data_IF_856637946402
#
_entry.id   IF_856637946402
#
_cell.length_a   1.000
_cell.length_b   1.000
_cell.length_c   1.000
_cell.angle_alpha   90.00
_cell.angle_beta   90.00
_cell.angle_gamma   90.00
#
_symmetry.space_group_name_H-M   'P 1'
#
loop_
_entity.id
_entity.type
_entity.pdbx_description
1 polymer ?
#
# COMPACT_ATOMS: atom_id res chain seq x y z
N UNK A 1 45.50 -42.24 -58.70
CA UNK A 1 44.71 -41.00 -58.51
C UNK A 1 42.94 -41.81 -58.07
N UNK A 2 42.48 -40.89 -56.90
CA UNK A 2 41.53 -41.78 -56.04
C UNK A 2 40.83 -40.40 -56.49
N UNK A 3 39.04 -40.97 -56.33
CA UNK A 3 38.19 -39.80 -56.04
C UNK A 3 37.41 -40.70 -54.18
N UNK A 4 36.84 -40.20 -53.88
CA UNK A 4 36.25 -40.40 -52.70
C UNK A 4 35.08 -41.00 -52.76
N UNK A 5 34.58 -42.74 -52.00
CA UNK A 5 33.11 -42.99 -51.63
C UNK A 5 32.55 -42.56 -50.82
N UNK A 6 31.02 -42.74 -51.26
CA UNK A 6 30.08 -42.11 -50.25
C UNK A 6 29.66 -43.73 -49.34
N UNK A 7 29.69 -42.90 -47.98
CA UNK A 7 28.92 -43.95 -47.28
C UNK A 7 28.24 -43.51 -46.64
N UNK A 8 26.88 -44.23 -46.65
CA UNK A 8 25.40 -44.55 -46.27
C UNK A 8 25.43 -44.88 -44.79
N UNK A 9 25.43 -44.40 -43.82
CA UNK A 9 25.37 -45.09 -42.37
C UNK A 9 23.64 -44.34 -41.59
N UNK A 10 22.78 -45.67 -41.95
CA UNK A 10 21.67 -45.95 -40.97
C UNK A 10 21.95 -45.75 -39.19
N UNK A 11 21.49 -45.29 -38.65
CA UNK A 11 21.52 -45.49 -37.13
C UNK A 11 20.02 -45.10 -36.31
N UNK A 12 19.26 -46.21 -35.69
CA UNK A 12 18.14 -46.51 -35.22
C UNK A 12 17.82 -45.51 -34.17
N UNK A 13 16.60 -45.29 -33.73
CA UNK A 13 16.28 -44.60 -33.20
C UNK A 13 15.84 -45.50 -31.76
N UNK A 14 16.57 -45.06 -30.24
CA UNK A 14 15.98 -46.15 -29.11
C UNK A 14 14.95 -45.24 -28.38
N UNK A 15 13.90 -45.52 -28.56
CA UNK A 15 12.40 -44.43 -27.19
C UNK A 15 13.07 -44.99 -26.12
N UNK A 16 13.33 -44.05 -25.00
CA UNK A 16 13.38 -44.32 -23.67
C UNK A 16 11.50 -43.96 -23.21
N UNK A 17 10.73 -44.74 -22.58
CA UNK A 17 9.85 -44.51 -22.02
C UNK A 17 10.12 -44.87 -20.55
N UNK A 18 9.60 -43.10 -20.01
CA UNK A 18 9.58 -42.87 -18.43
C UNK A 18 8.18 -43.29 -18.29
N UNK A 19 7.75 -44.09 -16.79
CA UNK A 19 6.32 -44.40 -16.50
C UNK A 19 5.30 -43.20 -15.66
N UNK A 20 4.61 -42.79 -15.80
CA UNK A 20 3.56 -42.41 -15.70
C UNK A 20 3.24 -41.97 -14.44
N UNK A 21 3.39 -40.53 -13.59
CA UNK A 21 3.12 -40.20 -12.30
C UNK A 21 1.33 -39.86 -12.53
N UNK A 22 1.36 -40.66 -11.13
CA UNK A 22 -0.16 -40.91 -11.13
C UNK A 22 -0.62 -39.11 -10.79
N UNK A 23 -2.07 -39.44 -10.59
CA UNK A 23 -2.74 -37.94 -10.33
C UNK A 23 -2.87 -37.53 -9.17
N UNK A 24 -2.15 -36.39 -8.89
CA UNK A 24 -2.79 -35.11 -8.27
C UNK A 24 -3.61 -34.69 -7.99
N UNK A 25 -4.69 -35.06 -7.47
CA UNK A 25 -6.11 -34.02 -7.59
C UNK A 25 -5.79 -32.89 -6.79
N UNK A 26 -5.53 -32.22 -7.27
CA UNK A 26 -5.44 -30.29 -7.01
C UNK A 26 -6.98 -30.47 -6.51
N UNK A 27 -7.28 -30.01 -5.39
CA UNK A 27 -8.12 -29.28 -4.89
C UNK A 27 -7.65 -27.84 -5.01
N UNK A 28 -8.09 -27.30 -6.23
CA UNK A 28 -8.47 -25.47 -6.39
C UNK A 28 -9.86 -25.72 -5.74
N UNK A 29 -9.86 -24.20 -5.33
CA UNK A 29 -10.70 -23.66 -5.01
C UNK A 29 -10.77 -22.20 -5.74
N UNK A 30 -11.87 -22.15 -6.57
CA UNK A 30 -11.74 -20.87 -7.60
C UNK A 30 -12.92 -19.78 -6.33
N UNK A 31 -12.44 -18.90 -6.38
CA UNK A 31 -12.81 -17.58 -5.46
C UNK A 31 -14.13 -16.64 -7.18
N UNK A 32 -15.08 -17.11 -7.54
CA UNK A 32 -15.67 -16.35 -8.07
C UNK A 32 -16.25 -14.89 -7.51
N UNK A 33 -14.88 -13.92 -8.43
CA UNK A 33 -15.10 -12.46 -8.12
C UNK A 33 -16.42 -12.04 -8.34
N UNK A 34 -16.99 -12.02 -6.95
CA UNK A 34 -18.25 -11.11 -7.19
C UNK A 34 -18.64 -9.73 -7.59
N UNK A 35 -18.64 -9.64 -8.74
CA UNK A 35 -18.70 -7.78 -9.28
C UNK A 35 -19.16 -7.54 -8.21
N UNK A 36 -19.01 -6.81 -7.41
CA UNK A 36 -19.82 -5.21 -6.62
C UNK A 36 -20.21 -4.31 -8.04
N UNK A 37 -21.25 -4.28 -8.08
CA UNK A 37 -22.08 -3.45 -9.11
C UNK A 37 -21.87 -2.18 -8.09
N UNK A 38 -21.76 -1.88 -7.11
CA UNK A 38 -21.89 -0.62 -6.42
C UNK A 38 -20.41 -0.11 -6.14
N UNK A 39 -19.72 -0.92 -6.70
CA UNK A 39 -17.94 -0.14 -6.00
C UNK A 39 -17.88 0.78 -7.07
N UNK A 40 -17.16 1.98 -6.89
CA UNK A 40 -16.86 3.01 -7.59
C UNK A 40 -15.50 3.10 -7.45
N UNK A 41 -15.10 2.22 -7.58
CA UNK A 41 -13.29 2.15 -7.60
C UNK A 41 -12.53 3.03 -8.59
N UNK A 42 -11.56 3.38 -7.75
CA UNK A 42 -11.13 5.14 -7.79
C UNK A 42 -11.81 6.07 -8.01
N UNK A 43 -11.04 6.78 -6.64
CA UNK A 43 -11.77 8.22 -6.30
C UNK A 43 -10.75 8.95 -6.44
N UNK A 44 -10.46 9.79 -7.38
CA UNK A 44 -9.34 10.98 -7.37
C UNK A 44 -9.65 12.03 -6.33
N UNK A 45 -10.77 12.25 -5.94
CA UNK A 45 -10.76 13.36 -4.77
C UNK A 45 -10.64 13.09 -3.34
N UNK A 46 -10.70 11.25 -3.06
CA UNK A 46 -10.28 10.94 -1.95
C UNK A 46 -8.16 10.95 -2.33
N UNK A 47 -7.98 10.51 -2.81
CA UNK A 47 -6.60 10.69 -2.96
C UNK A 47 -5.72 11.65 -3.13
N UNK A 48 -6.39 12.77 -3.56
CA UNK A 48 -6.27 14.06 -3.52
C UNK A 48 -5.89 14.59 -2.61
N UNK A 49 -7.29 14.34 -1.62
CA UNK A 49 -7.40 14.64 -0.36
C UNK A 49 -6.58 14.46 0.52
N UNK A 50 -6.35 12.71 0.33
CA UNK A 50 -5.00 12.39 1.13
C UNK A 50 -3.84 12.60 1.20
N UNK A 51 -3.51 13.57 0.11
CA UNK A 51 -2.30 14.30 -0.50
C UNK A 51 -2.28 15.17 0.28
N UNK A 52 -3.43 16.14 0.70
CA UNK A 52 -3.56 17.41 1.09
C UNK A 52 -3.35 17.54 2.55
N UNK A 53 -4.00 16.66 3.08
CA UNK A 53 -3.77 16.55 4.78
C UNK A 53 -2.54 16.01 5.39
N UNK A 54 -2.27 15.45 4.65
CA UNK A 54 -0.64 14.85 4.81
C UNK A 54 0.31 15.45 5.04
N UNK A 55 0.12 16.32 4.07
CA UNK A 55 0.93 17.59 4.08
C UNK A 55 0.90 19.10 4.70
N UNK A 56 -0.14 18.89 5.51
CA UNK A 56 -0.76 19.95 6.44
C UNK A 56 -1.33 21.24 5.03
N UNK A 57 -1.52 20.95 3.82
CA UNK A 57 -1.86 21.90 2.91
C UNK A 57 -3.84 22.31 3.18
N UNK A 58 -3.63 23.55 2.73
CA UNK A 58 -5.45 23.96 3.24
C UNK A 58 -6.22 23.68 1.85
N UNK A 59 -7.48 22.62 2.08
CA UNK A 59 -8.10 21.83 1.14
C UNK A 59 -8.68 22.97 0.30
N UNK A 60 -8.86 22.81 -1.29
CA UNK A 60 -9.61 23.81 -1.75
C UNK A 60 -11.01 23.52 -1.93
N UNK A 61 -11.82 24.35 -1.57
CA UNK A 61 -13.06 24.87 -1.41
C UNK A 61 -13.82 23.88 -2.07
N UNK A 62 -14.06 23.04 -3.57
CA UNK A 62 -14.14 22.27 -4.58
C UNK A 62 -13.98 20.92 -3.87
N UNK A 63 -12.29 20.65 -3.69
CA UNK A 63 -12.16 19.82 -2.85
C UNK A 63 -13.21 18.99 -1.72
N UNK A 64 -13.10 20.40 -1.20
CA UNK A 64 -13.81 20.04 0.40
C UNK A 64 -15.58 19.56 0.12
N UNK A 65 -16.14 20.60 -0.44
CA UNK A 65 -17.75 20.08 -0.89
C UNK A 65 -17.43 18.53 -1.86
N UNK A 66 -16.89 18.44 -3.15
CA UNK A 66 -16.54 17.15 -3.29
C UNK A 66 -17.29 16.17 -2.56
N UNK A 67 -16.20 15.89 -1.42
CA UNK A 67 -16.13 15.06 -0.16
C UNK A 67 -17.81 15.15 0.44
N UNK A 68 -18.13 16.48 0.91
CA UNK A 68 -19.26 16.48 1.22
C UNK A 68 -20.52 16.09 0.48
N UNK A 69 -20.49 16.14 -0.48
CA UNK A 69 -21.90 15.91 -1.52
C UNK A 69 -21.46 14.28 -1.48
N UNK A 70 -20.02 13.49 -1.51
CA UNK A 70 -20.00 12.06 -1.87
C UNK A 70 -20.46 12.11 -0.09
N UNK A 71 -20.31 12.26 0.85
CA UNK A 71 -20.68 11.41 2.29
C UNK A 71 -22.40 11.72 2.23
N UNK A 72 -23.07 12.53 1.98
CA UNK A 72 -24.83 12.99 1.40
C UNK A 72 -24.73 11.94 0.67
N UNK A 73 -24.18 11.53 -0.79
CA UNK A 73 -24.18 10.38 -1.35
C UNK A 73 -24.52 8.78 -0.58
N UNK A 74 -23.10 8.32 0.29
CA UNK A 74 -22.70 7.35 0.93
C UNK A 74 -23.94 7.27 2.26
N UNK A 75 -24.20 8.35 2.59
CA UNK A 75 -25.59 8.45 3.88
C UNK A 75 -26.82 7.96 3.03
N UNK A 76 -27.64 8.20 1.83
CA UNK A 76 -28.08 8.09 1.22
C UNK A 76 -28.17 6.48 1.08
N UNK A 77 -27.62 6.17 0.35
CA UNK A 77 -27.44 4.78 -0.15
C UNK A 77 -27.31 4.11 0.86
N UNK A 78 -26.81 3.83 2.19
CA UNK A 78 -26.54 3.32 3.11
C UNK A 78 -28.29 3.51 3.77
N UNK A 79 -29.27 4.60 3.64
CA UNK A 79 -30.43 4.42 4.29
C UNK A 79 -31.59 4.18 3.30
N UNK A 80 -30.93 4.17 1.85
CA UNK A 80 -31.90 3.03 1.26
C UNK A 80 -31.22 1.68 1.16
N UNK A 81 -30.37 0.95 1.47
CA UNK A 81 -30.37 -0.42 1.91
C UNK A 81 -30.98 -0.48 3.14
N UNK A 82 -31.13 0.42 4.16
CA UNK A 82 -31.84 0.25 5.43
C UNK A 82 -32.97 -0.19 5.21
N UNK A 83 -33.82 1.14 4.17
CA UNK A 83 -35.17 0.90 3.86
C UNK A 83 -35.22 -0.57 3.01
N UNK A 84 -34.83 -1.19 2.35
CA UNK A 84 -34.79 -2.33 1.86
C UNK A 84 -34.65 -3.91 2.88
N UNK A 85 -34.14 -3.61 3.96
CA UNK A 85 -34.32 -4.36 5.15
C UNK A 85 -35.59 -4.21 5.72
N UNK A 86 -35.67 -3.02 5.89
CA UNK A 86 -37.35 -2.94 7.08
C UNK A 86 -38.23 -3.57 6.00
N UNK A 87 -38.31 -3.37 4.52
CA UNK A 87 -39.55 -3.80 3.67
C UNK A 87 -39.50 -4.83 3.62
N UNK A 88 -37.83 -5.89 3.82
CA UNK A 88 -38.33 -7.04 3.72
C UNK A 88 -38.59 -7.76 4.58
N UNK A 89 -38.78 -7.08 6.00
CA UNK A 89 -39.41 -7.91 7.30
C UNK A 89 -40.50 -7.79 7.88
N UNK A 90 -41.22 -6.59 6.83
CA UNK A 90 -43.02 -6.36 7.07
C UNK A 90 -43.77 -7.37 6.10
N UNK A 91 -43.34 -8.57 5.07
CA UNK A 91 -44.18 -8.65 4.13
C UNK A 91 -44.00 -10.33 4.21
N UNK A 92 -43.92 -10.70 5.29
CA UNK A 92 -44.28 -11.85 6.40
C UNK A 92 -45.09 -12.19 7.54
N UNK A 93 -46.02 -11.20 7.72
CA UNK A 93 -47.13 -11.57 8.79
C UNK A 93 -48.42 -11.22 8.20
N UNK A 94 -48.63 -13.02 8.35
CA UNK A 94 -50.02 -12.98 7.62
C UNK A 94 -50.84 -12.26 9.40
N UNK A 95 -52.14 -12.04 9.28
CA UNK A 95 -52.97 -11.47 10.51
C UNK A 95 -53.43 -12.16 11.28
N UNK A 96 -53.32 -12.13 12.76
CA UNK A 96 -54.20 -12.42 13.67
C UNK A 96 -54.40 -11.67 14.52
N UNK A 97 -55.97 -11.21 14.30
CA UNK A 97 -56.51 -11.18 15.59
C UNK A 97 -56.26 -9.97 16.33
N UNK A 98 -56.80 -9.26 16.29
CA UNK A 98 -57.56 -8.39 17.92
C UNK A 98 -57.89 -8.86 18.97
N UNK A 99 -57.01 -9.06 20.26
CA UNK A 99 -57.63 -8.75 21.93
C UNK A 99 -56.45 -7.75 22.37
N UNK A 100 -57.68 -6.51 22.93
CA UNK A 100 -57.42 -5.38 23.70
C UNK A 100 -57.35 -6.16 25.51
N UNK A 101 -56.10 -5.75 26.10
CA UNK A 101 -56.18 -5.72 27.46
C UNK A 101 -54.74 -4.65 27.43
N UNK A 102 -55.32 -3.59 28.50
CA UNK A 102 -54.32 -2.76 28.73
C UNK A 102 -53.56 -2.69 30.17
N UNK A 103 -52.83 -1.93 30.78
CA UNK A 103 -52.28 -1.40 31.55
C UNK A 103 -50.91 -1.45 32.37
N UNK A 104 -49.89 -0.56 32.14
CA UNK A 104 -49.31 0.05 33.26
C UNK A 104 -47.50 -0.80 33.67
N UNK A 105 -46.74 -0.29 33.23
CA UNK A 105 -45.56 0.42 33.96
C UNK A 105 -45.38 -0.55 35.67
N UNK A 106 -44.38 -0.98 35.83
CA UNK A 106 -43.90 -1.31 37.35
C UNK A 106 -42.70 -1.63 37.50
N UNK A 107 -41.76 -0.72 37.50
CA UNK A 107 -40.60 -1.43 38.06
C UNK A 107 -40.39 -1.64 39.33
N UNK A 108 -39.80 -2.93 39.84
CA UNK A 108 -39.32 -2.95 40.52
C UNK A 108 -38.18 -4.55 40.56
N UNK A 109 -37.12 -3.82 41.37
CA UNK A 109 -35.56 -4.71 42.09
C UNK A 109 -36.05 -5.54 42.84
N UNK A 110 -35.27 -6.67 42.72
CA UNK A 110 -34.88 -7.23 43.72
C UNK A 110 -33.63 -8.89 43.53
N UNK A 111 -32.83 -9.19 43.77
CA UNK A 111 -31.67 -9.97 44.36
C UNK A 111 -32.13 -11.29 44.55
N UNK A 112 -31.90 -12.55 44.00
CA UNK A 112 -32.09 -13.64 44.46
C UNK A 112 -30.83 -15.27 44.20
N UNK A 113 -30.27 -15.17 45.29
CA UNK A 113 -29.18 -15.86 45.32
C UNK A 113 -29.69 -17.17 45.24
N UNK A 114 -28.18 -18.16 44.76
CA UNK A 114 -28.95 -19.77 44.58
C UNK A 114 -27.75 -21.18 43.85
N UNK A 115 -27.36 -21.32 45.11
CA UNK A 115 -26.34 -22.59 45.27
C UNK A 115 -26.19 -23.42 43.96
N UNK A 116 -24.75 -23.76 43.99
CA UNK A 116 -23.79 -25.21 43.94
C UNK A 116 -24.56 -26.54 43.63
N UNK A 117 -24.28 -27.03 42.68
CA UNK A 117 -23.26 -28.19 43.08
C UNK A 117 -23.45 -29.20 41.80
N UNK A 118 -22.12 -29.73 41.07
CA UNK A 118 -20.88 -30.46 41.15
C UNK A 118 -21.44 -32.11 41.32
N UNK A 119 -21.03 -32.66 39.98
CA UNK A 119 -20.89 -34.23 39.88
C UNK A 119 -20.31 -34.45 38.24
N UNK A 120 -19.44 -34.98 37.95
CA UNK A 120 -18.63 -35.49 38.41
C UNK A 120 -18.63 -37.31 37.71
N UNK A 121 -19.19 -37.38 36.01
CA UNK A 121 -18.06 -38.99 36.39
C UNK A 121 -16.90 -39.04 34.88
N UNK A 122 -16.15 -39.94 35.58
CA UNK A 122 -14.83 -40.22 34.46
C UNK A 122 -14.63 -41.54 33.97
N UNK A 123 -13.92 -41.59 33.13
CA UNK A 123 -13.54 -42.98 32.50
C UNK A 123 -14.34 -43.77 31.90
N UNK A 124 -13.53 -44.22 30.89
CA UNK A 124 -12.27 -43.93 30.24
C UNK A 124 -11.78 -45.20 29.37
N UNK A 125 -10.17 -45.34 28.36
CA UNK A 125 -9.61 -46.44 27.88
C UNK A 125 -9.79 -46.52 26.45
N UNK A 126 -9.25 -46.30 25.60
CA UNK A 126 -7.78 -46.50 25.56
C UNK A 126 -7.24 -47.09 24.56
N UNK A 127 -5.61 -46.89 24.04
CA UNK A 127 -4.58 -47.63 23.39
C UNK A 127 -4.93 -46.81 21.78
N UNK A 128 -3.96 -46.51 20.91
CA UNK A 128 -2.53 -46.69 21.03
C UNK A 128 -1.79 -47.30 19.89
N UNK A 129 -0.87 -46.48 18.60
CA UNK A 129 0.43 -47.00 18.69
C UNK A 129 1.27 -46.27 17.52
N UNK A 130 2.26 -45.78 17.76
CA UNK A 130 3.26 -45.29 16.38
C UNK A 130 3.37 -44.22 15.82
N UNK A 131 4.82 -43.73 16.24
CA UNK A 131 5.48 -42.65 15.68
C UNK A 131 5.89 -43.24 13.70
N UNK A 132 5.63 -42.11 13.07
CA UNK A 132 6.53 -42.35 11.91
C UNK A 132 7.04 -40.70 11.42
N UNK A 133 8.04 -40.66 11.72
CA UNK A 133 8.85 -39.50 11.39
C UNK A 133 8.54 -39.28 9.64
N UNK A 134 8.11 -38.49 9.25
CA UNK A 134 7.96 -37.63 7.52
C UNK A 134 8.98 -36.03 8.23
N UNK A 135 10.26 -36.26 7.56
CA UNK A 135 10.98 -35.29 7.48
C UNK A 135 10.27 -34.76 6.15
N UNK A 136 9.24 -33.01 6.78
CA UNK A 136 8.90 -32.85 5.15
C UNK A 136 9.96 -31.35 5.56
N UNK A 137 11.08 -31.34 4.15
CA UNK A 137 11.86 -30.20 4.34
C UNK A 137 11.44 -28.47 4.10
N UNK A 138 10.78 -28.32 5.67
CA UNK A 138 10.72 -26.72 5.61
C UNK A 138 12.54 -26.31 5.60
N UNK A 139 12.62 -25.18 4.32
CA UNK A 139 14.01 -24.57 4.33
C UNK A 139 13.46 -23.39 5.24
N UNK A 140 13.41 -23.60 6.70
CA UNK A 140 14.24 -23.13 7.95
C UNK A 140 15.55 -22.62 7.91
N UNK A 141 15.57 -21.61 6.92
CA UNK A 141 17.01 -21.10 7.45
C UNK A 141 16.74 -21.34 9.22
N UNK A 142 17.73 -21.55 9.72
CA UNK A 142 18.02 -21.41 11.14
C UNK A 142 19.56 -21.30 11.63
N UNK A 143 20.22 -20.09 11.92
CA UNK A 143 21.43 -20.00 12.71
C UNK A 143 22.56 -20.27 12.19
N UNK A 144 23.45 -18.99 12.47
CA UNK A 144 25.00 -18.95 12.12
C UNK A 144 25.21 -17.00 12.83
N UNK A 145 25.61 -17.13 13.82
CA UNK A 145 26.31 -16.19 14.38
C UNK A 145 27.13 -15.85 13.64
N UNK A 146 27.47 -14.57 13.64
CA UNK A 146 29.15 -13.61 13.44
C UNK A 146 29.32 -13.69 12.34
N UNK A 147 28.63 -13.69 11.05
CA UNK A 147 29.11 -13.10 9.50
C UNK A 147 28.07 -12.18 9.09
N UNK A 148 29.32 -10.63 9.26
CA UNK A 148 28.69 -9.21 9.07
C UNK A 148 28.84 -9.77 6.87
N UNK A 149 28.09 -10.98 6.64
CA UNK A 149 27.68 -10.85 5.23
C UNK A 149 26.61 -9.10 5.15
N UNK A 150 26.71 -8.48 4.40
CA UNK A 150 25.77 -7.42 4.40
C UNK A 150 24.69 -7.62 3.51
N UNK A 151 23.61 -7.35 4.15
CA UNK A 151 22.22 -8.06 3.58
C UNK A 151 22.11 -7.52 2.10
N UNK A 152 20.94 -8.55 1.76
CA UNK A 152 20.02 -7.91 0.25
C UNK A 152 18.92 -8.39 0.61
N UNK A 153 17.59 -7.68 0.56
CA UNK A 153 16.02 -7.75 0.41
C UNK A 153 15.27 -7.42 -0.97
N UNK A 154 14.46 -8.19 -1.16
CA UNK A 154 13.76 -7.67 -2.12
C UNK A 154 11.98 -8.20 -1.53
N UNK A 155 11.15 -7.68 -1.91
CA UNK A 155 10.05 -7.94 -1.79
C UNK A 155 9.07 -7.40 -3.18
N UNK A 156 8.17 -8.40 -3.33
CA UNK A 156 7.02 -8.16 -4.51
C UNK A 156 6.38 -6.28 -4.36
N UNK A 157 6.41 -5.27 -4.94
CA UNK A 157 5.16 -4.61 -4.68
C UNK A 157 3.99 -4.52 -5.49
N UNK A 158 2.96 -4.83 -5.12
CA UNK A 158 1.81 -5.47 -5.99
C UNK A 158 0.68 -4.74 -5.27
N UNK A 159 0.27 -3.93 -6.65
CA UNK A 159 -0.87 -2.54 -6.39
C UNK A 159 -2.35 -3.52 -6.13
N UNK A 160 -2.52 -2.90 -5.49
CA UNK A 160 -3.88 -2.67 -4.49
C UNK A 160 -4.94 -2.37 -5.86
N UNK A 161 -6.31 -2.31 -5.77
CA UNK A 161 -7.50 -2.18 -6.20
C UNK A 161 -6.91 -0.74 -7.05
N UNK A 162 -7.17 -0.70 -8.15
CA UNK A 162 -6.19 -0.41 -9.48
C UNK A 162 -5.53 0.82 -8.79
N UNK A 163 -4.06 0.20 -8.21
CA UNK A 163 -2.87 1.16 -8.30
C UNK A 163 -2.83 2.29 -7.61
N UNK A 164 -3.93 2.43 -6.74
CA UNK A 164 -4.10 3.17 -5.64
C UNK A 164 -3.25 3.67 -4.43
N UNK A 165 -2.03 2.16 -4.16
CA UNK A 165 -1.27 1.86 -3.47
C UNK A 165 -0.30 0.74 -3.72
N UNK A 166 0.74 0.62 -3.36
CA UNK A 166 1.34 -0.91 -3.46
C UNK A 166 1.90 -1.57 -2.30
N UNK A 167 1.35 -2.86 -2.01
CA UNK A 167 1.53 -3.39 -0.68
C UNK A 167 2.65 -4.59 -0.70
N UNK A 168 3.31 -4.74 0.30
CA UNK A 168 4.32 -5.76 0.07
C UNK A 168 4.66 -6.39 1.43
N UNK A 169 4.53 -7.95 1.13
CA UNK A 169 5.14 -8.16 2.30
C UNK A 169 6.11 -8.39 3.53
N UNK A 170 5.88 -7.95 4.54
CA UNK A 170 6.74 -7.85 5.48
C UNK A 170 6.68 -8.99 6.86
N UNK A 171 7.64 -9.11 7.33
CA UNK A 171 8.17 -10.33 8.07
C UNK A 171 8.11 -9.29 9.48
N UNK A 172 7.16 -9.57 10.56
CA UNK A 172 7.28 -8.82 11.97
C UNK A 172 7.36 -10.52 13.29
N UNK A 173 8.49 -10.69 13.79
CA UNK A 173 8.52 -11.45 15.03
C UNK A 173 7.77 -13.14 14.37
N UNK A 174 8.04 -13.34 13.07
CA UNK A 174 7.57 -14.33 12.30
C UNK A 174 6.39 -14.51 11.61
N UNK A 175 5.46 -13.31 11.80
CA UNK A 175 4.09 -13.20 10.87
C UNK A 175 4.30 -12.21 9.73
N UNK A 176 3.68 -12.69 8.67
CA UNK A 176 3.43 -12.02 7.05
C UNK A 176 2.38 -11.19 7.03
N UNK A 177 2.97 -9.91 7.06
CA UNK A 177 1.75 -8.73 6.80
C UNK A 177 1.95 -8.05 5.53
N UNK A 178 0.68 -7.74 5.03
CA UNK A 178 1.14 -6.67 3.87
C UNK A 178 0.93 -5.48 4.09
N UNK A 179 2.50 -4.58 3.89
CA UNK A 179 2.28 -3.00 3.92
C UNK A 179 2.73 -2.34 3.20
N UNK A 180 2.08 -0.76 3.25
CA UNK A 180 2.15 0.24 1.94
C UNK A 180 3.60 0.68 2.68
N UNK A 181 4.55 0.67 1.98
CA UNK A 181 6.14 1.13 1.68
C UNK A 181 6.11 2.69 1.61
N UNK A 182 6.30 3.36 2.58
CA UNK A 182 5.69 4.68 2.10
C UNK A 182 7.06 5.77 2.64
N UNK A 183 7.51 6.35 1.48
CA UNK A 183 8.75 7.15 1.56
C UNK A 183 8.02 8.74 1.91
N UNK A 184 6.99 9.18 2.48
CA UNK A 184 6.38 10.53 2.79
C UNK A 184 6.00 9.90 3.99
N UNK A 185 6.42 9.08 4.69
CA UNK A 185 5.72 9.48 6.13
C UNK A 185 7.41 8.29 7.07
N UNK A 186 7.36 8.23 8.51
CA UNK A 186 8.85 7.97 8.98
C UNK A 186 8.29 6.76 10.43
N UNK A 187 6.96 6.01 10.16
CA UNK A 187 6.39 5.14 11.26
C UNK A 187 6.13 3.89 10.77
N UNK A 188 6.45 2.79 11.71
CA UNK A 188 6.13 1.53 11.46
C UNK A 188 4.57 0.87 12.00
N UNK A 189 3.49 1.08 11.91
CA UNK A 189 3.22 0.60 12.21
C UNK A 189 1.89 -0.14 11.60
N UNK A 190 1.40 -1.63 12.61
CA UNK A 190 0.33 -2.47 11.82
C UNK A 190 -0.74 -2.94 12.54
N UNK A 191 -1.72 -3.31 11.72
CA UNK A 191 -2.73 -3.89 12.60
C UNK A 191 -2.57 -4.45 13.64
N UNK A 192 -3.15 -4.92 14.57
CA UNK A 192 -3.58 -6.00 15.37
C UNK A 192 -3.96 -6.41 16.16
N UNK A 193 -4.18 -7.44 16.79
CA UNK A 193 -4.99 -8.00 17.55
C UNK A 193 -6.01 -7.42 18.79
N UNK A 194 -5.12 -6.05 19.05
CA UNK A 194 -5.84 -5.33 19.94
C UNK A 194 -6.95 -4.40 19.54
N UNK A 195 -7.01 -4.65 17.83
CA UNK A 195 -8.63 -4.09 16.64
C UNK A 195 -9.81 -4.91 17.17
N UNK A 196 -10.89 -4.54 16.96
CA UNK A 196 -12.53 -5.41 17.24
C UNK A 196 -12.16 -6.44 15.82
N UNK A 197 -11.87 -7.92 16.08
CA UNK A 197 -12.01 -8.51 15.21
C UNK A 197 -13.23 -8.81 14.02
N UNK A 198 -14.21 -8.22 14.62
CA UNK A 198 -15.29 -7.91 13.19
C UNK A 198 -14.67 -7.16 12.64
N UNK A 199 -14.04 -6.08 12.65
CA UNK A 199 -13.94 -4.60 11.66
C UNK A 199 -12.24 -5.46 11.02
N UNK A 200 -11.79 -6.08 11.36
CA UNK A 200 -10.31 -6.64 10.93
C UNK A 200 -10.60 -8.11 10.25
N UNK A 201 -11.57 -8.44 10.08
CA UNK A 201 -11.70 -10.21 9.02
C UNK A 201 -10.97 -9.95 8.27
N UNK A 202 -10.36 -9.33 7.57
CA UNK A 202 -10.04 -9.23 6.07
C UNK A 202 -8.60 -9.30 6.38
N UNK A 203 -8.33 -8.51 6.96
CA UNK A 203 -6.65 -7.92 7.29
C UNK A 203 -5.46 -8.86 7.84
N UNK A 204 -4.45 -9.23 7.44
CA UNK A 204 -3.37 -10.03 9.10
C UNK A 204 -3.41 -8.91 9.52
N UNK A 205 -3.73 -9.20 10.85
CA UNK A 205 -2.99 -8.98 12.33
C UNK A 205 -2.20 -9.51 12.84
N UNK A 206 -1.04 -8.60 13.24
CA UNK A 206 0.23 -8.84 14.15
C UNK A 206 0.00 -9.37 15.79
N UNK A 207 -0.28 -10.40 16.07
CA UNK A 207 -0.03 -10.83 17.21
C UNK A 207 0.73 -10.73 18.15
N UNK A 208 0.82 -10.02 19.07
CA UNK A 208 2.31 -9.90 20.07
C UNK A 208 2.57 -11.03 20.48
N UNK A 209 1.55 -11.98 21.32
CA UNK A 209 2.03 -13.01 21.97
C UNK A 209 2.50 -14.75 21.33
N UNK A 210 2.27 -14.20 19.87
CA UNK A 210 3.05 -15.41 18.65
C UNK A 210 4.36 -14.99 18.57
N UNK A 211 5.16 -14.01 19.22
CA UNK A 211 6.72 -13.42 18.33
C UNK A 211 6.76 -13.92 20.11
N UNK A 212 8.18 -14.85 19.39
CA UNK A 212 8.95 -14.93 20.90
C UNK A 212 10.35 -14.00 20.63
N UNK A 213 10.25 -13.04 20.29
CA UNK A 213 11.19 -12.05 19.59
C UNK A 213 10.63 -10.30 20.21
N UNK A 214 9.36 -10.44 20.52
CA UNK A 214 8.57 -9.10 20.64
C UNK A 214 8.73 -8.73 21.97
N UNK A 215 9.28 -7.45 22.20
CA UNK A 215 9.39 -7.14 23.84
C UNK A 215 8.49 -5.34 23.32
N UNK A 216 7.51 -5.48 24.42
CA UNK A 216 6.56 -4.22 24.98
C UNK A 216 7.91 -3.05 24.86
N UNK A 217 7.69 -1.76 24.36
CA UNK A 217 8.57 -0.40 25.09
C UNK A 217 7.80 0.69 25.92
N UNK A 218 7.60 -0.01 27.17
CA UNK A 218 7.37 0.13 28.10
C UNK A 218 7.06 2.26 27.92
N UNK A 219 5.96 2.91 27.72
CA UNK A 219 6.00 4.08 28.24
C UNK A 219 6.26 5.29 26.41
N UNK A 220 6.18 4.17 25.66
CA UNK A 220 6.05 4.52 24.58
C UNK A 220 4.58 4.28 23.50
N UNK A 221 4.04 5.45 23.13
CA UNK A 221 3.09 5.56 22.61
C UNK A 221 3.33 6.11 20.91
N UNK A 222 2.44 6.08 20.14
CA UNK A 222 2.41 6.41 18.77
C UNK A 222 1.15 7.27 18.32
N UNK A 223 0.82 8.24 17.79
CA UNK A 223 -0.33 8.33 16.97
C UNK A 223 -0.17 9.72 15.65
N UNK A 224 -0.63 8.91 14.24
CA UNK A 224 -0.28 9.20 13.28
C UNK A 224 -1.78 9.92 12.62
N UNK A 225 -1.81 10.74 11.73
CA UNK A 225 -2.77 11.24 11.29
C UNK A 225 -2.43 11.36 9.43
N UNK A 226 -2.94 10.59 8.96
CA UNK A 226 -2.33 10.52 7.32
C UNK A 226 -3.56 11.81 6.16
N UNK A 227 -3.32 12.19 5.37
CA UNK A 227 -4.06 13.63 5.18
C UNK A 227 -5.01 13.21 4.45
N UNK A 228 -5.73 11.73 4.34
CA UNK A 228 -7.43 11.82 3.87
C UNK A 228 -8.12 11.74 5.23
N UNK A 229 -7.94 11.76 5.96
CA UNK A 229 -8.02 12.26 7.17
C UNK A 229 -8.06 10.53 8.38
N UNK A 230 -7.55 9.36 7.75
CA UNK A 230 -6.98 8.15 8.62
C UNK A 230 -6.06 8.74 9.30
N UNK A 231 -5.79 7.92 10.07
CA UNK A 231 -5.33 7.37 11.52
C UNK A 231 -4.96 6.92 11.85
N UNK A 232 -3.99 6.19 12.67
CA UNK A 232 -3.31 5.26 13.30
C UNK A 232 -3.07 5.32 14.91
N UNK A 233 -3.44 5.23 15.95
CA UNK A 233 -2.77 4.85 17.44
C UNK A 233 -2.86 3.81 18.42
N UNK A 234 -1.59 4.05 18.90
CA UNK A 234 -1.61 2.93 19.89
C UNK A 234 -0.55 2.81 20.58
N UNK A 235 0.07 1.53 20.83
CA UNK A 235 1.38 1.46 21.73
C UNK A 235 2.69 1.47 20.55
N UNK A 236 3.69 1.03 21.29
CA UNK A 236 4.78 0.37 20.36
C UNK A 236 5.49 -0.48 21.18
N UNK A 237 6.35 -1.35 20.28
CA UNK A 237 6.69 -2.47 20.80
C UNK A 237 8.55 -2.73 19.73
N UNK A 238 9.06 -3.82 20.01
CA UNK A 238 10.31 -3.94 19.50
C UNK A 238 10.12 -5.53 18.99
N UNK A 239 10.44 -5.52 17.93
CA UNK A 239 10.62 -6.93 17.61
C UNK A 239 11.29 -6.60 15.88
N UNK A 240 12.01 -8.45 15.47
CA UNK A 240 12.77 -8.55 14.28
C UNK A 240 11.83 -8.26 13.25
N UNK A 241 11.72 -7.28 12.45
CA UNK A 241 11.37 -6.74 11.14
C UNK A 241 12.59 -7.50 10.14
N UNK A 242 11.76 -8.30 8.45
CA UNK A 242 12.79 -8.68 7.71
C UNK A 242 12.02 -8.36 6.18
N UNK A 243 12.28 -7.39 5.84
CA UNK A 243 11.80 -7.00 4.35
C UNK A 243 12.63 -8.27 3.02
N UNK A 244 11.93 -9.07 2.71
CA UNK A 244 12.54 -10.06 1.55
C UNK A 244 13.77 -10.93 1.75
N UNK A 245 14.43 -11.09 2.96
CA UNK A 245 15.84 -10.84 3.72
C UNK A 245 16.99 -10.36 4.15
N UNK A 246 16.00 -8.42 3.87
CA UNK A 246 16.88 -7.62 4.77
C UNK A 246 16.21 -7.30 5.87
N UNK A 247 17.08 -7.46 7.08
CA UNK A 247 16.40 -8.27 8.50
C UNK A 247 16.86 -6.90 9.65
N UNK A 248 16.22 -6.59 10.40
CA UNK A 248 16.68 -5.63 11.76
C UNK A 248 16.09 -6.25 12.77
N UNK A 249 16.70 -6.92 13.86
CA UNK A 249 16.36 -7.38 15.21
C UNK A 249 15.47 -6.54 15.80
N UNK A 250 15.99 -5.39 16.17
CA UNK A 250 15.85 -4.46 17.22
C UNK A 250 14.47 -3.11 16.51
N UNK A 251 13.75 -3.70 15.49
CA UNK A 251 12.76 -2.58 15.22
C UNK A 251 12.00 -2.31 16.29
N UNK A 252 11.06 -0.92 16.14
CA UNK A 252 10.29 -0.14 16.67
C UNK A 252 9.05 -0.25 15.84
N UNK A 253 8.06 -1.48 16.28
CA UNK A 253 7.18 -1.34 15.90
C UNK A 253 5.60 -0.95 16.28
N UNK A 254 4.59 -0.13 16.09
CA UNK A 254 3.44 0.67 16.19
C UNK A 254 2.36 -0.30 16.05
N UNK A 255 1.85 -0.78 17.31
CA UNK A 255 1.06 -1.65 17.32
C UNK A 255 -0.63 -0.68 17.64
N UNK A 256 -1.14 -0.75 16.87
CA UNK A 256 -2.36 -0.22 16.69
C UNK A 256 -3.77 -0.77 17.72
N UNK A 257 -4.06 0.06 18.02
CA UNK A 257 -5.31 0.31 19.10
C UNK A 257 -6.53 0.53 18.76
N UNK A 258 -6.68 1.64 18.05
CA UNK A 258 -7.27 2.64 17.00
C UNK A 258 -6.72 2.62 16.07
N UNK A 259 -7.73 2.43 14.58
CA UNK A 259 -7.67 2.84 13.28
C UNK A 259 -8.83 3.59 12.78
N UNK A 260 -8.56 5.11 11.83
CA UNK A 260 -9.69 5.08 11.07
C UNK A 260 -10.52 4.17 10.05
N UNK A 261 -12.04 4.67 10.04
CA UNK A 261 -12.71 3.53 9.22
C UNK A 261 -12.07 3.82 7.47
N UNK A 262 -11.01 4.41 7.44
CA UNK A 262 -10.65 4.09 5.30
C UNK A 262 -9.77 2.86 5.79
N UNK A 263 -8.78 2.76 6.33
CA UNK A 263 -7.69 1.67 6.64
C UNK A 263 -8.56 0.17 6.76
N UNK A 264 -9.91 0.24 7.73
CA UNK A 264 -10.60 -0.87 7.70
C UNK A 264 -11.60 -0.99 6.42
N UNK A 265 -11.96 -0.45 5.62
CA UNK A 265 -12.42 -0.59 3.99
C UNK A 265 -11.40 -1.24 3.06
N UNK A 266 -10.09 -0.83 3.16
CA UNK A 266 -8.87 -0.51 2.68
C UNK A 266 -8.27 -2.79 3.18
N UNK A 267 -9.48 -3.05 2.38
CA UNK A 267 -8.97 -4.94 2.81
C UNK A 267 -7.46 -4.87 1.79
N UNK A 268 -6.65 -5.34 2.95
CA UNK A 268 -5.28 -5.81 2.52
C UNK A 268 -3.91 -5.26 2.30
N UNK A 269 -4.14 -3.96 3.17
CA UNK A 269 -3.53 -3.18 4.09
C UNK A 269 -3.16 -3.20 5.15
N UNK A 270 -2.61 -4.03 5.87
CA UNK A 270 -1.89 -4.64 6.92
C UNK A 270 -1.18 -3.26 7.77
N UNK A 271 -1.16 -2.43 7.29
CA UNK A 271 -0.35 -1.07 7.80
C UNK A 271 0.78 -0.71 7.15
N UNK A 272 1.65 0.56 7.57
CA UNK A 272 2.35 1.14 6.62
C UNK A 272 3.85 1.17 7.27
N UNK A 273 4.73 0.73 6.22
CA UNK A 273 6.06 1.01 6.64
C UNK A 273 6.70 2.50 6.14
N UNK A 274 7.05 3.28 7.23
CA UNK A 274 7.41 4.59 6.86
C UNK A 274 9.10 4.56 6.06
N UNK A 275 9.34 5.11 5.13
CA UNK A 275 10.51 5.00 4.63
C UNK A 275 11.63 6.48 4.11
N UNK A 276 10.74 7.59 4.86
CA UNK A 276 10.93 8.88 4.86
C UNK A 276 12.07 9.23 6.25
N UNK A 277 12.83 9.87 6.76
CA UNK A 277 13.95 10.21 7.46
C UNK A 277 13.60 10.19 8.94
N UNK A 278 14.04 10.12 10.02
CA UNK A 278 13.47 9.05 11.14
C UNK A 278 13.06 10.51 11.96
N UNK A 279 13.46 11.64 11.87
CA UNK A 279 13.11 12.85 12.49
C UNK A 279 11.66 13.24 13.00
N UNK A 280 11.09 12.92 11.88
CA UNK A 280 8.90 13.13 11.55
C UNK A 280 8.92 11.56 11.70
N UNK A 281 9.22 11.17 12.59
CA UNK A 281 8.69 9.91 13.37
C UNK A 281 7.40 10.55 14.55
N UNK A 282 6.70 9.57 14.59
CA UNK A 282 5.49 10.28 15.61
C UNK A 282 5.37 9.58 17.50
N UNK A 283 6.41 8.89 17.56
CA UNK A 283 6.29 8.03 18.97
C UNK A 283 6.66 8.89 19.60
N UNK A 284 6.07 8.81 20.78
CA UNK A 284 6.33 10.11 21.75
C UNK A 284 6.91 9.07 23.29
N UNK A 285 7.28 9.35 24.21
CA UNK A 285 8.05 11.07 24.44
C UNK A 285 9.79 10.71 23.24
N UNK A 286 10.07 9.65 23.27
CA UNK A 286 11.14 9.80 22.35
C UNK A 286 10.84 9.08 20.96
N UNK A 287 10.90 9.61 19.92
CA UNK A 287 10.94 9.16 18.75
C UNK A 287 11.77 8.02 17.78
N UNK A 288 11.33 6.98 17.24
CA UNK A 288 12.19 6.18 17.06
C UNK A 288 12.76 6.40 15.39
N UNK A 289 13.50 5.09 15.20
CA UNK A 289 14.13 5.27 13.80
C UNK A 289 13.44 4.46 12.41
N UNK A 290 13.13 4.50 11.45
CA UNK A 290 12.91 4.13 10.20
C UNK A 290 13.44 2.63 10.07
N UNK A 291 13.13 1.46 9.56
CA UNK A 291 13.67 0.23 9.27
C UNK A 291 14.45 0.84 8.46
N UNK A 292 14.78 1.72 7.47
CA UNK A 292 16.03 2.27 6.91
C UNK A 292 16.91 2.62 7.38
N UNK A 293 16.55 3.47 8.55
CA UNK A 293 17.96 4.03 9.52
C UNK A 293 18.42 3.11 10.02
N UNK A 294 17.75 1.93 10.71
CA UNK A 294 18.20 1.20 11.28
C UNK A 294 19.08 0.48 10.32
N UNK A 295 18.75 -0.38 9.36
CA UNK A 295 19.89 -1.44 8.23
C UNK A 295 20.37 -0.64 7.34
N UNK A 296 20.71 0.83 6.79
CA UNK A 296 21.14 0.55 5.75
C UNK A 296 22.92 0.50 5.86
N UNK A 297 23.37 0.48 6.87
CA UNK A 297 24.90 0.07 7.47
C UNK A 297 24.99 -1.13 6.86
N UNK A 298 24.30 -1.72 7.12
CA UNK A 298 24.17 -3.63 7.23
C UNK A 298 23.90 -3.90 6.08
N UNK A 299 23.16 -2.93 4.78
CA UNK A 299 23.02 -3.02 3.72
C UNK A 299 24.15 -3.47 2.68
N UNK A 300 24.35 -4.10 1.73
CA UNK A 300 25.05 -4.48 0.83
C UNK A 300 26.10 -3.41 -0.05
N UNK A 301 24.59 -2.83 -0.14
CA UNK A 301 24.70 -0.94 -0.70
C UNK A 301 23.39 -0.17 0.02
N UNK A 302 23.97 0.70 0.41
CA UNK A 302 23.36 1.61 1.57
C UNK A 302 22.18 2.01 0.91
N UNK A 303 21.14 1.28 -0.15
CA UNK A 303 20.40 2.04 -0.76
C UNK A 303 18.98 0.39 -0.84
N UNK A 304 17.92 1.60 -1.01
CA UNK A 304 16.71 0.75 -1.17
C UNK A 304 16.38 1.55 -2.68
N UNK A 305 15.39 0.27 -3.69
CA UNK A 305 14.97 0.64 -5.01
C UNK A 305 13.11 0.29 -5.00
N UNK A 306 12.73 1.94 -5.55
CA UNK A 306 11.51 1.23 -5.84
C UNK A 306 11.05 0.84 -7.45
N UNK A 307 10.82 0.04 -7.77
CA UNK A 307 10.35 -0.47 -9.07
C UNK A 307 9.11 -0.76 -9.59
N UNK A 308 8.24 0.85 -9.08
CA UNK A 308 6.46 0.45 -9.31
C UNK A 308 6.59 0.03 -10.98
N UNK A 309 5.21 -0.61 -10.84
CA UNK A 309 4.65 -0.90 -12.17
C UNK A 309 3.42 -0.54 -12.42
N UNK A 310 3.03 0.08 -13.94
CA UNK A 310 1.90 0.12 -14.19
C UNK A 310 1.09 -1.57 -14.97
N UNK A 311 -0.15 -1.94 -14.16
CA UNK A 311 -0.64 -3.09 -14.62
C UNK A 311 0.42 -4.56 -14.41
N UNK A 312 0.89 -4.22 -13.14
CA UNK A 312 2.00 -5.77 -13.08
C UNK A 312 2.48 -5.36 -11.93
N UNK A 313 3.04 -6.79 -11.45
CA UNK A 313 3.92 -6.56 -9.91
C UNK A 313 5.09 -5.52 -10.17
N UNK A 314 5.27 -4.82 -9.51
CA UNK A 314 6.99 -3.95 -9.27
C UNK A 314 7.72 -4.49 -7.82
N UNK A 315 8.71 -3.88 -7.81
CA UNK A 315 9.72 -4.30 -6.61
C UNK A 315 10.19 -3.46 -5.80
N UNK A 316 10.37 -3.49 -4.55
CA UNK A 316 11.52 -3.28 -3.39
C UNK A 316 12.24 -3.92 -3.02
N UNK A 317 13.81 -3.18 -3.53
CA UNK A 317 15.40 -4.20 -3.14
C UNK A 317 15.90 -3.13 -2.39
N UNK A 318 16.17 -3.74 -0.93
CA UNK A 318 17.16 -3.44 -0.25
C UNK A 318 18.36 -3.95 -0.53
N UNK A 319 19.42 -3.03 -0.30
CA UNK A 319 20.91 -3.12 -0.43
C UNK A 319 21.70 -3.42 -1.94
N UNK A 320 20.92 -3.49 -2.99
CA UNK A 320 21.04 -3.78 -4.42
C UNK A 320 20.29 -2.66 -5.34
N UNK A 321 21.20 -2.36 -6.45
CA UNK A 321 20.99 -1.69 -7.40
C UNK A 321 21.16 -2.58 -8.81
N UNK A 322 19.71 -3.13 -9.28
CA UNK A 322 19.88 -4.05 -10.27
C UNK A 322 20.09 -3.48 -11.94
N UNK A 323 21.06 -3.60 -12.52
CA UNK A 323 21.21 -2.57 -13.85
C UNK A 323 20.18 -3.18 -14.68
N UNK A 324 19.42 -3.79 -14.99
CA UNK A 324 18.64 -4.62 -15.67
C UNK A 324 17.38 -4.36 -15.51
N UNK A 325 17.09 -3.38 -14.64
CA UNK A 325 15.57 -3.00 -14.64
C UNK A 325 15.45 -1.71 -14.97
N UNK A 326 16.81 -1.17 -15.51
CA UNK A 326 16.59 0.64 -15.75
C UNK A 326 17.65 0.74 -17.17
N UNK A 327 17.13 1.81 -18.17
CA UNK A 327 17.89 2.24 -19.30
C UNK A 327 18.55 2.87 -19.49
N UNK A 328 19.70 2.85 -19.76
CA UNK A 328 20.83 3.85 -19.35
C UNK A 328 21.59 4.35 -17.71
N UNK A 329 22.38 5.91 -18.43
CA UNK A 329 22.46 5.77 -16.53
C UNK A 329 21.65 6.25 -15.71
N UNK A 330 22.04 6.12 -14.37
CA UNK A 330 21.48 6.98 -13.11
C UNK A 330 21.59 8.36 -12.87
N UNK A 331 20.63 8.90 -12.87
CA UNK A 331 20.79 10.77 -12.87
C UNK A 331 21.10 10.78 -11.48
N UNK A 332 21.92 11.06 -10.54
CA UNK A 332 21.85 11.60 -9.06
C UNK A 332 21.41 12.51 -8.93
N UNK A 333 20.50 13.14 -7.69
CA UNK A 333 20.14 13.63 -7.43
C UNK A 333 20.07 14.08 -5.39
N UNK A 334 20.91 15.48 -5.35
CA UNK A 334 21.57 15.84 -4.33
C UNK A 334 20.05 16.27 -3.19
N UNK A 335 19.61 15.49 -2.26
CA UNK A 335 18.63 15.04 -1.58
C UNK A 335 18.44 16.46 0.18
N UNK A 336 17.54 17.51 0.15
CA UNK A 336 17.31 17.95 1.06
C UNK A 336 16.74 17.39 2.27
N UNK A 337 17.04 16.77 3.13
CA UNK A 337 16.27 16.28 4.19
C UNK A 337 15.98 16.88 5.56
N UNK A 338 16.12 18.35 5.35
CA UNK A 338 15.81 19.22 6.60
C UNK A 338 13.97 18.78 6.90
N UNK A 339 13.13 18.92 6.04
CA UNK A 339 12.08 18.95 5.93
C UNK A 339 11.57 17.18 6.49
N UNK A 340 12.33 15.79 6.17
CA UNK A 340 12.14 14.88 6.89
C UNK A 340 12.09 14.15 5.36
N UNK A 341 11.90 14.98 4.52
CA UNK A 341 11.59 13.86 2.63
C UNK A 341 12.49 13.69 2.47
N UNK A 342 12.53 12.76 1.22
CA UNK A 342 13.68 12.89 0.07
C UNK A 342 13.00 14.09 -1.17
N UNK A 343 13.67 14.88 -0.38
CA UNK A 343 13.36 16.42 -1.39
C UNK A 343 13.99 16.40 -2.27
N UNK A 344 13.73 17.61 -3.42
CA UNK A 344 14.85 18.13 -4.34
C UNK A 344 14.08 18.99 -5.20
N UNK A 345 14.80 19.98 -5.78
CA UNK A 345 14.26 21.41 -6.40
C UNK A 345 13.28 20.72 -7.65
N UNK A 346 12.21 21.36 -8.53
CA UNK A 346 11.60 20.80 -9.04
C UNK A 346 11.55 22.46 -9.99
N UNK A 347 12.43 23.17 -10.81
CA UNK A 347 11.45 24.00 -11.39
C UNK A 347 11.13 24.45 -12.97
N UNK A 348 11.28 23.07 -13.51
CA UNK A 348 11.10 23.35 -14.98
C UNK A 348 10.62 22.29 -15.35
N UNK A 349 9.55 22.22 -16.21
CA UNK A 349 8.74 21.08 -17.31
C UNK A 349 9.05 21.20 -18.38
N UNK A 350 7.82 20.35 -19.08
CA UNK A 350 7.27 20.51 -20.54
C UNK A 350 6.39 19.74 -20.61
N UNK A 351 5.31 19.75 -21.62
CA UNK A 351 4.22 19.40 -22.03
C UNK A 351 3.95 18.80 -23.55
N UNK A 352 4.72 17.23 -23.87
CA UNK A 352 4.29 16.97 -25.01
C UNK A 352 5.82 16.16 -25.36
N UNK A 353 5.90 15.37 -26.13
CA UNK A 353 6.89 14.81 -26.42
C UNK A 353 8.46 15.86 -27.24
N UNK A 354 7.65 17.17 -27.56
CA UNK A 354 8.51 17.99 -28.63
C UNK A 354 8.03 19.25 -27.58
N UNK A 355 7.79 19.51 -26.35
CA UNK A 355 7.04 20.81 -26.00
C UNK A 355 8.51 21.51 -25.42
N UNK A 356 8.31 22.48 -25.72
CA UNK A 356 9.57 23.87 -24.88
C UNK A 356 9.40 23.53 -23.91
N UNK A 357 10.56 23.65 -23.04
CA UNK A 357 10.52 23.83 -21.94
C UNK A 357 10.03 25.20 -21.02
N UNK A 358 9.13 24.73 -20.07
CA UNK A 358 8.59 25.92 -19.51
C UNK A 358 8.78 25.89 -17.86
N UNK A 359 9.18 27.10 -17.38
CA UNK A 359 9.89 27.56 -15.94
C UNK A 359 8.48 27.30 -14.98
N UNK A 360 8.20 26.29 -13.99
CA UNK A 360 7.43 26.50 -12.55
C UNK A 360 7.36 27.51 -11.83
N UNK A 361 6.89 27.77 -10.72
CA UNK A 361 7.48 28.84 -9.82
C UNK A 361 9.13 28.09 -9.34
N UNK A 362 9.82 29.65 -9.14
CA UNK A 362 11.04 29.82 -9.04
C UNK A 362 11.62 29.35 -7.12
N UNK A 363 12.66 28.69 -7.12
CA UNK A 363 12.45 28.13 -5.87
C UNK A 363 11.71 26.76 -5.50
N UNK A 364 10.99 26.32 -6.42
CA UNK A 364 10.06 25.48 -6.64
C UNK A 364 10.34 23.77 -6.13
N UNK A 365 10.04 23.45 -5.38
CA UNK A 365 10.64 22.00 -4.32
C UNK A 365 9.47 20.60 -4.37
N UNK A 366 9.81 19.74 -4.73
CA UNK A 366 9.12 18.35 -4.66
C UNK A 366 9.63 17.51 -3.71
N UNK A 367 9.21 16.32 -3.39
CA UNK A 367 9.41 15.02 -2.49
C UNK A 367 8.72 14.19 -3.74
N UNK A 368 9.61 12.82 -3.77
CA UNK A 368 9.38 11.67 -3.86
C UNK A 368 8.52 10.88 -3.10
N UNK A 369 7.44 10.26 -2.70
CA UNK A 369 6.22 9.81 -2.24
C UNK A 369 5.53 8.90 -3.02
N UNK A 370 6.50 7.84 -2.10
CA UNK A 370 5.62 6.12 -3.13
C UNK A 370 4.51 5.71 -2.36
N UNK A 371 4.16 6.46 -1.13
CA UNK A 371 2.78 6.31 -0.23
C UNK A 371 1.38 7.30 -1.08
N UNK A 372 1.83 8.50 -2.19
CA UNK A 372 0.99 8.98 -2.61
C UNK A 372 0.45 8.77 -3.93
N UNK A 373 -0.35 8.33 -4.02
CA UNK A 373 -1.07 8.23 -5.19
C UNK A 373 -0.73 8.62 -6.46
N UNK A 374 -1.21 10.14 -6.67
CA UNK A 374 -1.34 10.96 -7.48
C UNK A 374 0.28 11.84 -7.58
N UNK A 375 -0.34 11.99 -8.86
CA UNK A 375 1.30 13.26 -9.14
C UNK A 375 0.67 14.66 -9.11
N UNK A 376 1.24 15.11 -7.24
CA UNK A 376 0.70 16.73 -7.31
C UNK A 376 2.22 17.53 -7.54
N UNK A 377 1.63 18.88 -8.45
CA UNK A 377 2.49 19.82 -9.12
C UNK A 377 2.24 21.39 -8.62
N UNK A 378 3.24 21.94 -9.06
CA UNK A 378 2.87 23.48 -9.08
C UNK A 378 1.80 23.58 -9.77
N UNK A 379 0.75 24.69 -9.65
CA UNK A 379 -0.49 24.89 -10.30
C UNK A 379 0.21 25.33 -11.43
N UNK A 380 0.98 26.13 -12.30
CA UNK A 380 1.63 26.02 -13.28
C UNK A 380 1.66 25.18 -14.30
N UNK A 381 2.45 24.25 -13.59
CA UNK A 381 2.19 22.88 -14.26
C UNK A 381 1.34 22.33 -15.07
N UNK A 382 0.35 22.24 -13.85
CA UNK A 382 -0.89 21.42 -13.90
C UNK A 382 -1.46 22.14 -14.81
N UNK A 383 -2.00 23.77 -14.58
CA UNK A 383 -2.46 24.44 -15.74
C UNK A 383 -1.94 24.30 -17.16
N UNK A 384 -1.00 24.31 -17.17
CA UNK A 384 -0.25 24.34 -18.77
C UNK A 384 -0.34 22.73 -19.15
N UNK A 385 -0.75 21.71 -18.58
CA UNK A 385 -0.86 20.18 -19.33
C UNK A 385 -2.09 20.50 -19.40
N UNK A 386 -3.07 20.73 -18.44
CA UNK A 386 -4.70 20.60 -19.26
C UNK A 386 -5.14 21.20 -20.38
N UNK A 387 -4.72 22.80 -20.02
CA UNK A 387 -4.34 23.60 -21.37
C UNK A 387 -4.15 22.78 -22.62
N UNK A 388 -3.44 21.79 -22.60
CA UNK A 388 -3.68 21.20 -24.03
C UNK A 388 -4.24 19.76 -24.12
N UNK A 389 -5.18 19.78 -22.91
CA UNK A 389 -5.96 18.58 -23.11
C UNK A 389 -7.37 18.86 -23.82
N UNK A 390 -7.76 18.06 -25.06
CA UNK A 390 -9.19 19.11 -25.31
C UNK A 390 -10.05 18.83 -24.19
N UNK A 391 -11.31 19.30 -23.89
CA UNK A 391 -12.24 19.07 -22.82
C UNK A 391 -11.98 18.98 -21.03
N UNK A 392 -10.32 18.72 -21.40
CA UNK A 392 -10.66 18.96 -19.54
C UNK A 392 -10.69 20.71 -19.19
N UNK A 393 -11.19 19.80 -17.72
CA UNK A 393 -11.60 21.13 -16.87
C UNK A 393 -11.56 20.75 -15.75
N UNK A 394 -11.51 21.90 -14.33
CA UNK A 394 -11.29 21.85 -13.09
C UNK A 394 -12.82 21.57 -12.60
N UNK A 395 -12.97 20.62 -12.26
CA UNK A 395 -13.83 19.87 -11.59
C UNK A 395 -14.49 19.45 -10.23
N UNK A 396 -14.94 20.66 -10.08
CA UNK A 396 -15.07 21.12 -8.34
C UNK A 396 -16.02 20.04 -7.74
N UNK A 397 -17.05 19.50 -8.63
CA UNK A 397 -17.79 17.91 -8.12
C UNK A 397 -16.59 16.95 -8.14
N UNK A 398 -15.83 16.45 -9.08
CA UNK A 398 -15.21 15.41 -8.80
C UNK A 398 -13.59 15.76 -7.75
N UNK A 399 -13.72 17.39 -7.20
CA UNK A 399 -12.73 18.32 -6.54
C UNK A 399 -11.46 17.63 -7.36
N UNK A 400 -11.55 17.99 -8.63
CA UNK A 400 -10.19 18.28 -9.48
C UNK A 400 -10.11 18.05 -10.63
N UNK A 401 -9.11 18.46 -11.94
CA UNK A 401 -9.05 17.74 -12.62
C UNK A 401 -9.55 17.29 -13.51
N UNK A 402 -10.13 17.12 -14.05
CA UNK A 402 -10.88 15.64 -15.05
C UNK A 402 -11.27 16.25 -16.46
N UNK A 403 -11.50 15.39 -17.40
CA UNK A 403 -11.62 15.12 -18.74
C UNK A 403 -11.81 14.12 -19.77
N UNK A 404 -12.42 13.90 -20.64
CA UNK A 404 -13.11 13.07 -21.25
C UNK A 404 -12.03 11.85 -21.38
N UNK A 405 -12.34 10.96 -21.04
CA UNK A 405 -11.54 9.54 -21.14
C UNK A 405 -11.13 9.21 -22.47
N UNK A 406 -11.68 9.33 -23.71
CA UNK A 406 -10.98 9.41 -24.94
C UNK A 406 -10.07 10.12 -25.69
N UNK A 407 -9.95 11.48 -24.69
CA UNK A 407 -8.64 12.55 -24.77
C UNK A 407 -7.20 11.76 -24.99
N UNK A 408 -6.59 12.17 -25.90
CA UNK A 408 -5.65 12.19 -25.97
C UNK A 408 -4.37 13.21 -25.04
N UNK A 409 -4.07 12.22 -23.71
CA UNK A 409 -3.33 12.97 -23.20
C UNK A 409 -1.46 13.28 -23.26
N UNK A 410 -1.05 14.01 -23.57
CA UNK A 410 0.20 14.18 -23.56
C UNK A 410 1.25 13.34 -23.13
N UNK A 411 2.21 13.36 -23.01
CA UNK A 411 3.53 13.50 -21.93
C UNK A 411 3.64 14.26 -21.30
N UNK A 412 4.17 14.23 -20.01
CA UNK A 412 4.46 15.21 -19.07
C UNK A 412 6.27 15.19 -18.64
N UNK A 413 7.36 15.63 -18.97
CA UNK A 413 8.78 16.11 -18.69
C UNK A 413 8.30 16.97 -17.44
N UNK A 414 9.12 16.83 -16.27
CA UNK A 414 9.08 17.22 -14.83
C UNK A 414 11.40 17.34 -14.48
N UNK A 415 11.40 18.81 -14.69
CA UNK A 415 12.46 18.69 -13.70
C UNK A 415 12.40 17.85 -12.37
N UNK A 416 13.98 16.95 -11.83
CA UNK A 416 14.39 16.08 -11.02
C UNK A 416 15.79 17.18 -10.69
N UNK A 417 15.98 18.28 -9.88
CA UNK A 417 17.08 18.54 -9.24
C UNK A 417 17.66 19.46 -9.79
N UNK A 418 17.42 19.77 -10.84
CA UNK A 418 17.54 20.74 -11.82
C UNK A 418 18.67 19.39 -13.03
N UNK A 419 19.20 18.66 -12.92
CA UNK A 419 20.04 17.53 -13.12
C UNK A 419 19.24 16.47 -14.29
N UNK A 420 18.00 15.98 -13.93
CA UNK A 420 16.98 15.26 -14.06
C UNK A 420 15.86 15.89 -14.87
N UNK A 421 15.05 15.08 -16.23
CA UNK A 421 14.36 15.25 -16.76
C UNK A 421 13.50 13.93 -16.89
N UNK A 422 12.80 14.10 -16.13
CA UNK A 422 11.93 12.54 -15.88
C UNK A 422 10.75 13.26 -16.59
N UNK A 423 10.03 11.80 -17.78
CA UNK A 423 8.69 11.69 -18.34
C UNK A 423 7.93 10.94 -17.50
N UNK A 424 6.79 11.32 -17.29
CA UNK A 424 5.58 10.25 -17.28
C UNK A 424 4.80 10.32 -18.69
N UNK A 425 4.08 9.45 -19.20
CA UNK A 425 3.44 8.87 -20.35
C UNK A 425 1.78 9.60 -19.67
N UNK A 426 1.39 10.13 -20.72
CA UNK A 426 0.04 10.46 -20.97
C UNK A 426 -0.96 9.60 -20.53
N UNK A 427 -0.51 8.50 -20.70
CA UNK A 427 -1.55 7.47 -20.76
C UNK A 427 -1.24 6.50 -18.91
N UNK A 428 -0.50 6.98 -18.05
CA UNK A 428 -0.23 7.24 -16.98
C UNK A 428 -0.99 8.23 -16.15
N UNK A 429 -1.06 9.73 -17.19
CA UNK A 429 -1.72 10.32 -16.10
C UNK A 429 -3.14 9.73 -16.48
N UNK A 430 -4.21 9.29 -16.92
CA UNK A 430 -5.23 8.84 -16.99
C UNK A 430 -5.41 7.98 -15.19
N UNK A 431 -5.69 8.29 -14.25
CA UNK A 431 -6.10 8.00 -13.16
C UNK A 431 -7.16 7.02 -12.98
N UNK A 432 -8.56 7.52 -13.64
CA UNK A 432 -9.53 7.18 -12.70
C UNK A 432 -10.80 7.39 -13.71
N UNK A 433 -11.89 6.76 -14.06
CA UNK A 433 -13.20 7.19 -14.24
C UNK A 433 -13.86 7.55 -13.25
N UNK A 434 -14.52 8.63 -12.81
CA UNK A 434 -15.63 9.15 -12.77
C UNK A 434 -16.75 9.87 -12.80
N UNK A 435 -17.65 8.64 -14.17
CA UNK A 435 -18.57 8.58 -14.66
C UNK A 435 -18.92 9.30 -16.22
N UNK A 436 -19.92 8.90 -16.78
CA UNK A 436 -20.38 9.48 -17.38
C UNK A 436 -18.94 9.71 -18.72
N UNK A 437 -18.31 8.77 -18.85
CA UNK A 437 -17.04 9.26 -20.27
C UNK A 437 -16.40 10.08 -19.29
N UNK A 438 -16.29 10.46 -17.93
CA UNK A 438 -15.27 11.24 -17.80
C UNK A 438 -13.99 10.91 -16.74
N UNK A 439 -12.68 11.03 -16.70
CA UNK A 439 -11.98 10.46 -16.48
C UNK A 439 -11.51 11.38 -15.32
N UNK A 440 -10.71 10.83 -14.57
CA UNK A 440 -9.99 11.85 -12.95
C UNK A 440 -8.36 12.17 -13.56
N UNK A 441 -8.13 13.51 -13.66
CA UNK A 441 -6.63 13.55 -13.80
C UNK A 441 -5.77 12.96 -12.85
N UNK A 442 -4.58 11.85 -13.50
CA UNK A 442 -3.44 11.61 -12.53
C UNK A 442 -2.64 12.71 -12.01
N UNK A 443 -2.52 13.76 -12.63
CA UNK A 443 -1.59 15.20 -12.40
C UNK A 443 -2.57 16.29 -11.38
N UNK A 444 -2.54 16.57 -10.27
CA UNK A 444 -3.74 17.68 -9.57
C UNK A 444 -2.37 18.53 -9.16
N UNK A 445 -3.04 19.83 -8.74
CA UNK A 445 -2.36 20.74 -7.87
C UNK A 445 -2.11 20.74 -6.69
N UNK A 446 -1.13 21.40 -6.03
CA UNK A 446 -1.01 21.45 -4.60
C UNK A 446 -1.29 22.58 -4.24
N UNK A 447 -1.50 23.20 -2.68
CA UNK A 447 -2.20 24.61 -2.45
C UNK A 447 -0.74 25.06 -2.88
N UNK A 448 -1.28 26.52 -2.89
CA UNK A 448 -0.15 27.66 -2.95
C UNK A 448 0.74 27.43 -2.30
N UNK A 449 2.53 27.67 -2.60
CA UNK A 449 3.23 27.77 -2.04
C UNK A 449 3.89 26.76 -1.51
N UNK A 450 2.99 25.61 -1.40
CA UNK A 450 3.04 24.10 -0.79
C UNK A 450 4.72 23.32 -2.02
N UNK A 451 5.41 22.66 -1.62
CA UNK A 451 5.94 21.77 -3.05
C UNK A 451 5.17 20.73 -3.24
N UNK A 452 5.56 20.31 -4.36
CA UNK A 452 5.48 19.60 -5.23
C UNK A 452 5.45 17.55 -4.47
N UNK A 453 4.55 17.20 -5.10
CA UNK A 453 4.82 15.37 -4.45
C UNK A 453 4.90 14.49 -5.39
N UNK A 454 5.66 13.96 -5.69
CA UNK A 454 5.66 12.76 -6.98
C UNK A 454 5.77 11.59 -6.53
N UNK A 455 4.36 11.32 -6.85
CA UNK A 455 3.59 10.49 -5.80
C UNK A 455 3.52 9.24 -7.02
N UNK A 456 2.70 7.82 -7.21
CA UNK A 456 2.94 6.83 -7.88
C UNK A 456 2.65 7.12 -9.75
N UNK A 457 1.91 7.94 -9.50
CA UNK A 457 1.76 8.67 -11.33
C UNK A 457 2.51 9.19 -11.64
N UNK A 458 3.67 9.24 -10.83
CA UNK A 458 5.09 10.05 -11.56
C UNK A 458 6.21 8.51 -11.23
N UNK A 459 6.14 7.16 -9.84
CA UNK A 459 7.06 6.49 -9.76
C UNK A 459 6.33 5.48 -10.92
N UNK A 460 5.74 4.94 -10.93
CA UNK A 460 5.73 3.88 -12.36
C UNK A 460 6.01 4.46 -13.52
N UNK A 461 6.96 5.56 -13.57
CA UNK A 461 7.08 5.51 -14.56
C UNK A 461 8.78 5.73 -14.94
N UNK A 462 9.33 5.49 -13.74
CA UNK A 462 10.86 5.82 -13.09
C UNK A 462 11.44 4.56 -12.02
N UNK A 463 12.48 3.63 -12.70
CA UNK A 463 13.15 3.46 -11.51
C UNK A 463 13.54 4.42 -10.53
N UNK A 464 13.53 4.22 -9.61
CA UNK A 464 14.00 5.16 -8.45
C UNK A 464 15.22 4.41 -7.55
N UNK A 465 16.25 4.67 -7.16
CA UNK A 465 17.31 4.67 -5.89
C UNK A 465 17.00 5.52 -4.84
N UNK A 466 16.96 5.13 -3.44
CA UNK A 466 17.08 6.13 -2.49
C UNK A 466 18.47 5.59 -1.72
N UNK A 467 18.93 6.58 -1.30
CA UNK A 467 21.00 6.42 -0.93
C UNK A 467 20.72 6.75 0.60
N UNK A 468 20.64 6.06 1.30
CA UNK A 468 21.20 6.24 2.53
C UNK A 468 22.25 6.78 3.05
N UNK A 469 22.94 6.20 2.56
CA UNK A 469 24.31 6.55 2.56
C UNK A 469 24.85 7.47 2.68
N UNK A 470 24.27 8.72 1.87
CA UNK A 470 24.94 9.77 1.37
C UNK A 470 23.76 10.44 0.77
N UNK A 471 22.34 10.50 1.49
CA UNK A 471 21.35 11.18 1.22
C UNK A 471 21.40 12.22 -0.42
N UNK A 472 20.86 10.82 -1.12
CA UNK A 472 20.50 10.86 -2.96
C UNK A 472 19.91 9.94 -3.18
N UNK A 473 18.97 10.53 -4.66
CA UNK A 473 18.54 9.79 -5.08
C UNK A 473 18.54 9.54 -6.67
N UNK A 474 18.45 8.18 -6.89
CA UNK A 474 19.11 7.94 -8.47
C UNK A 474 18.15 7.75 -9.34
N UNK A 475 17.94 8.13 -10.14
CA UNK A 475 16.52 8.31 -11.46
C UNK A 475 16.90 7.65 -12.65
N UNK A 476 16.33 7.05 -13.26
CA UNK A 476 16.63 6.40 -14.74
C UNK A 476 14.97 5.79 -15.33
N UNK A 477 14.52 5.87 -16.43
CA UNK A 477 13.98 5.50 -17.14
C UNK A 477 13.67 3.69 -16.94
N UNK A 478 12.61 3.25 -16.32
CA UNK A 478 12.64 1.68 -16.61
C UNK A 478 13.12 0.67 -17.66
N UNK A 479 13.44 -0.19 -17.48
CA UNK A 479 13.90 -1.43 -18.81
C UNK A 479 13.23 -1.87 -19.97
#
# INVERSE_FOLDING_TARGET
>A
MRPPWLLVLSSALLSVVFPAVADLQKRSFAIERVRNPNFTGRNGPQALVKTYRKFNMALPQGLAEALEARRKKDAMAAAEQRGHWASRYTDRREPADDVSTGLRLGNEKENGNGDRNRLGHRIGNGQGRQARRRTGRLLASQNGNGTTGKQVGSVPAVSDRNEVEFLSPVTIGGQTLYLDLDTGSSDLWVMTTQLDPATTANHHVYNASRSATFRPLSGAAFRISYGDGSGAQGTVGIDVVDVGGASFAHQAIELATAVSPQFLRDQGNDGILGLAFSHINSVRPRPQRTFLDNIHSQLAEPVFTADLRKGAPGTYTFGRIDPSRFRGPLAWIPVNTTGGFWQFASECFAVGRDGEAQTSTPGGQAIVDTGTTLLLADAKVVDAYYAKVPGAWQDVIAGGYTFPCNAALPDLALDVGGVYTATVSGSDINFATVGQGICFGGVQATAPGQRAIYGDIFLKSQYVVFNAGNNSLGMAPHA
#
